data_IF_843598389333
#
_entry.id   IF_843598389333
#
_cell.length_a   1.000
_cell.length_b   1.000
_cell.length_c   1.000
_cell.angle_alpha   90.00
_cell.angle_beta   90.00
_cell.angle_gamma   90.00
#
_symmetry.space_group_name_H-M   'P 1'
#
loop_
_entity.id
_entity.type
_entity.pdbx_description
1 polymer ?
#
# COMPACT_ATOMS: atom_id res chain seq x y z
N UNK A 1 14.83 -14.72 9.68
CA UNK A 1 15.28 -13.79 10.61
C UNK A 1 13.44 -13.07 11.48
N UNK A 2 13.46 -13.16 12.45
CA UNK A 2 12.15 -12.51 13.57
C UNK A 2 12.42 -11.55 13.61
N UNK A 3 11.13 -10.78 13.40
CA UNK A 3 10.49 -9.29 13.72
C UNK A 3 9.53 -9.77 15.01
N UNK A 4 10.09 -9.91 16.32
CA UNK A 4 8.91 -9.95 17.54
C UNK A 4 8.74 -8.84 17.39
N UNK A 5 8.35 -7.59 17.38
CA UNK A 5 7.97 -6.09 17.37
C UNK A 5 6.54 -6.20 15.93
N UNK A 6 6.75 -6.73 15.25
CA UNK A 6 5.47 -6.40 14.91
C UNK A 6 4.30 -7.10 14.60
N UNK A 7 3.16 -6.77 14.67
CA UNK A 7 1.64 -7.53 14.49
C UNK A 7 1.36 -7.23 12.90
N UNK A 8 0.85 -8.28 12.32
CA UNK A 8 0.42 -8.50 11.28
C UNK A 8 -0.99 -9.10 10.81
N UNK A 9 -1.67 -7.60 10.39
CA UNK A 9 -3.10 -8.34 9.68
C UNK A 9 -2.81 -8.61 8.21
N UNK A 10 -2.96 -9.63 7.66
CA UNK A 10 -2.95 -9.98 6.22
C UNK A 10 -4.32 -10.73 5.69
N UNK A 11 -4.79 -9.36 4.58
CA UNK A 11 -5.76 -10.14 3.56
C UNK A 11 -5.31 -10.88 2.93
N UNK A 12 -5.72 -12.70 2.73
CA UNK A 12 -5.49 -13.32 2.01
C UNK A 12 -6.69 -13.38 1.05
N UNK A 13 -7.28 -13.12 0.58
CA UNK A 13 -8.70 -13.42 -0.47
C UNK A 13 -9.08 -14.55 -0.03
N UNK A 14 -10.66 -14.72 -1.02
CA UNK A 14 -11.48 -15.19 -0.44
C UNK A 14 -11.18 -17.37 -0.71
N UNK A 15 -11.48 -17.91 0.20
CA UNK A 15 -11.09 -19.33 0.27
C UNK A 15 -9.28 -19.91 1.11
N UNK A 16 -9.10 -19.01 1.50
CA UNK A 16 -7.17 -18.52 1.50
C UNK A 16 -7.22 -18.23 3.10
N UNK A 17 -7.78 -18.44 3.89
CA UNK A 17 -7.52 -18.04 5.33
C UNK A 17 -6.57 -18.88 5.79
N UNK A 18 -7.38 -20.42 6.05
CA UNK A 18 -6.76 -21.37 7.01
C UNK A 18 -5.53 -21.80 5.66
N UNK A 19 -5.17 -21.75 4.59
CA UNK A 19 -3.72 -22.02 4.01
C UNK A 19 -2.75 -21.29 4.09
N UNK A 20 -3.32 -19.70 4.31
CA UNK A 20 -2.22 -18.75 4.58
C UNK A 20 -2.18 -18.50 6.30
N UNK A 21 -2.85 -18.96 7.36
CA UNK A 21 -2.36 -18.86 8.66
C UNK A 21 -1.82 -20.28 8.75
N UNK A 22 -2.48 -21.39 8.44
CA UNK A 22 -1.16 -22.56 8.02
C UNK A 22 0.51 -22.03 8.16
N UNK A 23 0.29 -21.07 7.14
CA UNK A 23 1.81 -20.75 6.63
C UNK A 23 2.40 -19.97 7.68
N UNK A 24 2.03 -19.37 8.54
CA UNK A 24 2.75 -18.46 9.16
C UNK A 24 2.94 -19.38 10.63
N UNK A 25 2.21 -20.44 10.61
CA UNK A 25 2.75 -21.52 12.36
C UNK A 25 1.94 -20.88 13.54
N UNK A 26 2.72 -20.90 14.38
CA UNK A 26 2.66 -20.11 15.93
C UNK A 26 2.92 -18.67 15.96
N UNK A 27 3.05 -18.04 15.19
CA UNK A 27 3.32 -16.22 15.04
C UNK A 27 1.84 -15.40 14.78
N UNK A 28 1.66 -15.05 15.84
CA UNK A 28 0.71 -14.00 16.43
C UNK A 28 0.45 -13.17 14.92
N UNK A 29 -0.22 -13.47 14.18
CA UNK A 29 -0.92 -13.05 12.94
C UNK A 29 -2.02 -13.09 13.15
N UNK A 30 -2.77 -11.77 12.41
CA UNK A 30 -4.41 -11.89 11.96
C UNK A 30 -4.94 -12.13 10.31
N UNK A 31 -5.27 -13.53 10.23
CA UNK A 31 -5.07 -13.66 8.54
C UNK A 31 -6.91 -13.26 8.63
N UNK A 32 -7.36 -12.36 7.71
CA UNK A 32 -9.04 -12.61 6.94
C UNK A 32 -9.13 -12.60 5.67
N UNK A 33 -10.20 -13.09 5.10
CA UNK A 33 -10.09 -13.52 3.91
C UNK A 33 -10.37 -11.46 3.02
N UNK A 34 -11.12 -11.49 3.53
CA UNK A 34 -11.28 -9.62 3.49
C UNK A 34 -11.02 -8.87 4.90
N UNK A 35 -10.75 -7.40 4.36
CA UNK A 35 -11.07 -6.72 5.09
C UNK A 35 -12.40 -5.64 5.02
N UNK A 36 -13.04 -5.51 5.48
CA UNK A 36 -14.65 -4.94 5.26
C UNK A 36 -14.27 -3.30 5.96
N UNK A 37 -13.83 -2.95 6.73
CA UNK A 37 -13.11 -1.45 7.28
C UNK A 37 -12.28 -1.32 6.30
N UNK A 38 -12.06 -1.26 5.38
CA UNK A 38 -10.18 -0.57 5.00
C UNK A 38 -9.65 0.72 6.00
N UNK A 39 -10.40 1.83 6.10
CA UNK A 39 -10.28 2.56 6.68
C UNK A 39 -9.31 2.58 8.47
N UNK A 40 -10.36 2.05 9.46
CA UNK A 40 -9.40 1.32 10.56
C UNK A 40 -8.77 0.44 10.27
N UNK A 41 -8.30 -0.59 9.08
CA UNK A 41 -7.40 -0.76 8.97
C UNK A 41 -5.93 0.20 8.64
N UNK A 42 -6.15 0.88 7.89
CA UNK A 42 -5.31 2.08 7.64
C UNK A 42 -4.87 2.89 9.10
N UNK A 43 -5.92 3.18 9.73
CA UNK A 43 -5.71 3.56 10.20
C UNK A 43 -4.37 3.37 11.80
N UNK A 44 -4.90 2.12 11.71
CA UNK A 44 -4.56 0.75 12.57
C UNK A 44 -2.90 0.63 12.21
N UNK A 45 -2.79 0.35 11.55
CA UNK A 45 -1.57 -0.32 10.41
C UNK A 45 -0.32 1.13 10.33
N UNK A 46 1.01 0.91 11.11
CA UNK A 46 2.07 1.70 10.75
C UNK A 46 2.60 2.03 9.61
N UNK A 47 2.54 0.31 9.04
CA UNK A 47 2.57 1.00 6.91
C UNK A 47 1.92 -0.21 6.57
N UNK A 48 2.05 -0.22 4.96
CA UNK A 48 1.49 -1.71 4.17
C UNK A 48 2.02 -1.85 2.99
N UNK A 49 2.11 -3.08 2.91
CA UNK A 49 2.70 -4.00 2.09
C UNK A 49 1.58 -4.25 0.73
N UNK A 50 1.03 -3.75 0.06
CA UNK A 50 0.28 -4.09 -0.75
C UNK A 50 0.81 -3.98 -2.68
N UNK A 51 -0.45 -4.58 -3.48
CA UNK A 51 0.03 -4.14 -5.19
C UNK A 51 -0.45 -2.18 -5.03
N UNK A 52 0.52 -2.30 -6.23
CA UNK A 52 0.08 -0.91 -6.76
C UNK A 52 -0.92 -0.80 -8.04
N UNK A 53 -2.33 -1.06 -7.97
CA UNK A 53 -3.40 -0.54 -7.85
C UNK A 53 -3.56 1.12 -8.36
N UNK A 54 -3.98 1.66 -9.48
CA UNK A 54 -3.78 3.17 -9.19
C UNK A 54 -4.95 3.58 -8.32
N UNK A 55 -5.98 2.97 -7.45
CA UNK A 55 -7.20 3.42 -6.72
C UNK A 55 -6.18 3.03 -5.12
N UNK A 56 -5.44 1.74 -5.16
CA UNK A 56 -4.85 1.55 -4.17
C UNK A 56 -3.48 2.88 -3.65
N UNK A 57 -2.85 3.17 -4.75
CA UNK A 57 -1.94 3.92 -4.17
C UNK A 57 -2.63 5.37 -3.69
N UNK A 58 -3.73 5.80 -4.48
CA UNK A 58 -4.22 6.90 -4.21
C UNK A 58 -5.02 6.98 -2.49
N UNK A 59 -5.55 5.90 -2.48
CA UNK A 59 -6.01 5.28 -0.67
C UNK A 59 -4.58 5.36 0.16
N UNK A 60 -3.64 4.80 -0.33
CA UNK A 60 -2.37 5.06 0.78
C UNK A 60 -2.08 6.25 1.07
N UNK A 61 -2.25 7.11 -0.28
CA UNK A 61 -1.56 8.60 -0.29
C UNK A 61 -2.38 9.68 0.73
N UNK A 62 -4.05 9.03 0.46
CA UNK A 62 -4.89 9.64 1.23
C UNK A 62 -4.91 9.56 3.00
N UNK A 63 -4.91 7.93 3.10
CA UNK A 63 -4.41 7.50 4.59
C UNK A 63 -3.19 8.01 4.89
N UNK A 64 -2.16 8.73 4.05
CA UNK A 64 -0.79 9.26 4.38
C UNK A 64 -0.45 8.03 5.13
N UNK A 65 -0.04 6.79 4.77
CA UNK A 65 0.76 5.70 5.16
C UNK A 65 1.91 5.38 4.59
N UNK A 66 3.22 5.01 4.77
CA UNK A 66 4.39 4.83 4.19
C UNK A 66 4.11 2.86 3.85
N UNK A 67 4.01 2.79 2.66
CA UNK A 67 4.09 1.46 1.67
C UNK A 67 5.16 1.09 1.33
N UNK A 68 4.95 -0.10 0.85
CA UNK A 68 6.28 -0.93 0.12
C UNK A 68 5.01 -1.82 -1.08
N UNK A 69 5.36 -0.78 -1.89
CA UNK A 69 4.52 -1.56 -3.17
C UNK A 69 4.90 -2.89 -3.88
N UNK A 70 4.40 -3.69 -3.89
CA UNK A 70 4.75 -4.55 -5.13
C UNK A 70 4.15 -4.83 -6.38
N UNK A 71 4.45 -4.02 -7.39
CA UNK A 71 3.48 -4.22 -8.73
C UNK A 71 3.23 -5.75 -8.96
N UNK A 72 1.97 -5.74 -9.78
CA UNK A 72 2.12 -7.38 -10.67
C UNK A 72 2.88 -7.79 -11.66
N UNK A 73 3.79 -8.52 -11.45
CA UNK A 73 4.48 -8.59 -12.75
C UNK A 73 3.55 -8.98 -13.87
N UNK A 74 3.31 -8.68 -14.80
CA UNK A 74 3.16 -8.80 -16.46
C UNK A 74 1.45 -7.75 -16.17
N UNK A 75 1.40 -7.06 -15.47
CA UNK A 75 0.50 -5.83 -15.27
C UNK A 75 0.49 -5.47 -17.11
N UNK A 76 -0.59 -5.38 -17.62
CA UNK A 76 -1.05 -4.83 -19.03
C UNK A 76 -0.27 -3.03 -19.11
N UNK A 77 0.99 -3.23 -20.23
CA UNK A 77 2.34 -2.43 -19.97
C UNK A 77 2.61 -1.65 -18.80
N UNK A 78 2.94 -2.76 -17.79
CA UNK A 78 3.43 -2.43 -16.58
C UNK A 78 2.85 -0.64 -15.72
N UNK A 79 1.98 -0.62 -15.90
CA UNK A 79 1.03 0.44 -15.64
C UNK A 79 1.52 0.54 -14.15
N UNK A 80 1.32 -0.88 -13.14
CA UNK A 80 1.43 -0.83 -11.41
C UNK A 80 2.49 -0.08 -10.94
N UNK A 81 3.89 -0.49 -12.08
CA UNK A 81 4.80 0.56 -11.32
C UNK A 81 5.18 1.72 -11.80
N UNK A 82 4.31 2.43 -12.97
CA UNK A 82 4.08 3.74 -12.79
C UNK A 82 3.00 4.51 -11.62
N UNK A 83 2.47 3.48 -11.69
CA UNK A 83 1.47 3.96 -10.50
C UNK A 83 2.31 4.20 -8.89
N UNK A 84 3.30 3.00 -9.02
CA UNK A 84 3.81 3.08 -7.33
C UNK A 84 4.89 4.04 -7.40
N UNK A 85 5.56 4.45 -8.63
CA UNK A 85 6.79 5.41 -8.96
C UNK A 85 6.00 6.75 -8.32
N UNK A 86 4.82 7.51 -8.79
CA UNK A 86 4.10 8.27 -8.14
C UNK A 86 4.24 8.51 -6.98
N UNK A 87 3.83 7.66 -5.92
CA UNK A 87 4.80 8.12 -4.18
C UNK A 87 5.78 7.74 -4.11
N UNK A 88 7.02 6.97 -4.95
CA UNK A 88 7.63 6.28 -4.04
C UNK A 88 8.80 7.57 -4.87
N UNK A 89 8.79 8.31 -6.40
CA UNK A 89 9.59 9.17 -6.63
C UNK A 89 9.55 10.46 -5.48
N UNK A 90 8.80 10.69 -5.25
CA UNK A 90 8.77 11.27 -4.01
C UNK A 90 8.77 10.99 -2.20
N UNK A 91 9.35 9.85 -2.14
CA UNK A 91 9.84 9.33 -1.14
C UNK A 91 8.88 9.01 0.05
N UNK A 92 7.23 8.79 -0.60
CA UNK A 92 6.68 8.36 0.19
C UNK A 92 6.28 6.77 0.26
N UNK A 93 7.09 6.11 -0.77
CA UNK A 93 7.11 4.44 -0.64
C UNK A 93 7.92 3.97 -1.34
N UNK A 94 8.67 3.09 -0.73
CA UNK A 94 9.30 2.09 -1.84
C UNK A 94 8.60 0.95 -2.47
N UNK A 95 9.27 0.49 -3.91
CA UNK A 95 8.72 -0.51 -5.03
C UNK A 95 9.60 -1.36 -4.64
N UNK A 96 9.08 -2.60 -4.82
CA UNK A 96 9.97 -3.88 -4.88
C UNK A 96 9.08 -5.15 -5.89
N UNK A 97 10.01 -5.32 -6.52
CA UNK A 97 9.74 -5.82 -7.65
C UNK A 97 9.14 -7.54 -6.75
N UNK A 98 8.42 -8.31 -7.40
CA UNK A 98 7.56 -9.74 -6.96
C UNK A 98 8.72 -10.46 -6.88
N UNK A 99 9.91 -10.60 -7.89
CA UNK A 99 11.03 -11.18 -7.80
C UNK A 99 11.40 -11.39 -6.73
N UNK A 100 11.96 -10.30 -6.65
CA UNK A 100 13.04 -9.64 -5.24
C UNK A 100 12.37 -9.53 -3.91
N UNK A 101 10.93 -9.74 -3.89
CA UNK A 101 10.29 -9.52 -2.39
C UNK A 101 11.20 -10.09 -0.99
N UNK A 102 11.35 -11.70 -1.60
CA UNK A 102 11.39 -12.36 -0.13
C UNK A 102 12.90 -12.21 0.22
N UNK A 103 13.84 -11.00 -0.97
CA UNK A 103 15.25 -11.17 -0.56
C UNK A 103 14.78 -9.15 0.01
N UNK A 104 14.28 -8.48 -0.64
CA UNK A 104 14.44 -6.99 0.28
C UNK A 104 13.18 -6.56 1.15
N UNK A 105 12.17 -7.23 0.99
CA UNK A 105 11.51 -7.44 2.39
C UNK A 105 12.24 -7.31 3.81
N UNK A 106 12.48 -8.21 4.49
CA UNK A 106 13.29 -7.72 5.46
C UNK A 106 14.16 -7.01 5.19
N UNK A 107 14.92 -6.56 4.40
CA UNK A 107 16.43 -5.20 4.85
C UNK A 107 15.36 -4.01 4.61
N UNK A 108 14.33 -3.80 4.23
CA UNK A 108 13.39 -2.82 4.44
C UNK A 108 12.67 -2.63 5.57
N UNK A 109 12.50 -3.92 5.95
CA UNK A 109 11.69 -3.84 7.56
C UNK A 109 12.36 -3.29 8.74
N UNK A 110 13.55 -4.20 8.50
CA UNK A 110 14.94 -3.60 9.60
C UNK A 110 14.97 -2.44 9.31
N UNK A 111 15.58 -1.50 9.00
CA UNK A 111 15.74 -0.50 8.50
C UNK A 111 14.30 0.90 8.71
N UNK A 112 12.92 0.10 8.32
CA UNK A 112 12.44 1.19 8.95
C UNK A 112 11.60 1.01 10.74
N UNK A 113 12.26 -0.29 11.23
CA UNK A 113 12.18 -0.54 12.47
C UNK A 113 13.35 0.32 13.24
N UNK A 114 14.22 0.21 12.58
CA UNK A 114 15.90 1.25 13.15
C UNK A 114 15.99 2.31 12.92
N UNK A 115 15.14 2.92 11.84
CA UNK A 115 14.64 4.41 11.98
C UNK A 115 13.26 4.79 11.67
N UNK A 116 12.45 4.69 12.81
CA UNK A 116 10.74 5.12 12.59
C UNK A 116 10.81 6.41 12.07
N UNK A 117 11.49 7.84 12.18
CA UNK A 117 11.41 8.67 11.91
C UNK A 117 11.16 8.99 10.34
N UNK A 118 11.54 8.07 9.71
CA UNK A 118 11.64 7.63 8.62
C UNK A 118 10.32 7.41 8.31
N UNK A 119 9.70 6.57 8.87
CA UNK A 119 8.39 6.40 7.86
C UNK A 119 7.51 7.30 8.35
N UNK A 120 7.92 8.64 9.42
CA UNK A 120 6.90 9.27 9.79
C UNK A 120 7.08 10.30 8.87
N UNK A 121 7.92 10.67 8.23
CA UNK A 121 8.74 11.50 7.28
C UNK A 121 8.03 10.83 5.66
N UNK A 122 8.09 9.88 5.16
CA UNK A 122 7.65 9.27 4.40
C UNK A 122 5.81 9.10 4.44
N UNK A 123 4.90 9.07 5.48
CA UNK A 123 3.78 9.23 6.00
C UNK A 123 3.45 10.39 5.87
N UNK A 124 4.12 11.41 6.04
CA UNK A 124 3.86 13.00 5.59
C UNK A 124 3.80 13.44 4.54
N UNK A 125 4.86 12.59 3.82
CA UNK A 125 4.89 12.74 1.97
C UNK A 125 4.11 12.00 1.01
N UNK A 126 3.49 10.56 1.60
CA UNK A 126 2.38 10.29 1.01
C UNK A 126 0.88 10.90 1.04
N UNK A 127 0.80 12.05 2.48
CA UNK A 127 -0.97 12.60 2.25
C UNK A 127 -0.46 13.74 1.25
N UNK A 128 1.07 14.69 0.81
CA UNK A 128 1.05 15.85 0.73
C UNK A 128 0.33 15.52 -1.23
N UNK A 129 0.55 14.17 -1.86
CA UNK A 129 0.35 13.63 -2.91
C UNK A 129 -1.00 12.74 -3.18
N UNK A 130 -1.59 12.88 -2.13
CA UNK A 130 -3.15 12.04 -2.14
C UNK A 130 -4.21 13.32 -3.19
N UNK A 131 -4.93 12.78 -4.01
CA UNK A 131 -5.83 13.48 -5.09
C UNK A 131 -6.89 13.71 -4.40
N UNK A 132 -6.59 14.77 -3.49
CA UNK A 132 -7.97 15.77 -2.90
C UNK A 132 -8.72 15.63 -3.29
N UNK A 133 -10.15 15.61 -4.01
CA UNK A 133 -11.25 16.05 -4.76
C UNK A 133 -11.24 15.52 -6.14
N UNK A 134 -10.30 14.35 -6.33
CA UNK A 134 -10.56 14.16 -7.87
C UNK A 134 -11.60 13.75 -8.35
N UNK A 135 -12.85 13.47 -7.25
CA UNK A 135 -14.01 12.88 -8.01
C UNK A 135 -14.78 14.35 -8.35
N UNK A 136 -14.99 15.57 -7.93
CA UNK A 136 -15.60 17.02 -7.82
C UNK A 136 -14.77 17.47 -9.38
N UNK A 137 -13.40 17.26 -9.20
CA UNK A 137 -12.89 17.62 -10.71
C UNK A 137 -13.07 17.12 -11.79
N UNK A 138 -13.29 15.99 -11.87
CA UNK A 138 -13.76 15.21 -12.47
C UNK A 138 -15.05 15.24 -13.25
N UNK A 139 -16.22 16.20 -12.02
CA UNK A 139 -17.15 15.90 -12.25
C UNK A 139 -17.51 17.56 -13.03
N UNK A 140 -16.96 18.19 -12.46
CA UNK A 140 -16.29 19.90 -13.49
C UNK A 140 -16.38 19.96 -14.64
N UNK A 141 -15.17 18.83 -14.43
CA UNK A 141 -14.61 18.75 -16.25
C UNK A 141 -15.45 18.26 -17.30
N UNK A 142 -16.72 16.85 -17.07
CA UNK A 142 -18.08 16.79 -17.29
C UNK A 142 -19.05 17.64 -17.35
N UNK A 143 -18.91 18.55 -16.51
CA UNK A 143 -20.38 19.72 -16.76
C UNK A 143 -19.83 21.39 -17.89
N UNK A 144 -18.34 21.29 -17.20
CA UNK A 144 -18.19 22.54 -18.23
C UNK A 144 -18.49 22.25 -20.07
N UNK A 145 -18.05 20.85 -20.21
CA UNK A 145 -18.20 20.40 -21.67
C UNK A 145 -19.56 19.83 -22.39
N UNK A 146 -20.34 20.28 -21.42
CA UNK A 146 -21.87 20.35 -21.40
C UNK A 146 -22.42 21.45 -21.67
N UNK A 147 -21.72 22.72 -20.84
CA UNK A 147 -21.80 24.14 -21.44
C UNK A 147 -21.60 25.21 -22.56
N UNK A 148 -20.19 24.23 -23.16
CA UNK A 148 -20.02 24.43 -24.61
C UNK A 148 -21.02 24.16 -25.63
N UNK A 149 -21.72 23.55 -25.38
CA UNK A 149 -22.40 23.20 -26.73
C UNK A 149 -24.11 23.80 -26.97
#
# INVERSE_FOLDING_TARGET
>A
QSFPELEIRHQCGKGNEQTVRSAYGDKPVTVNEFITDMAEAYQWADFVVCRAGALTVAEVAGAGKPAIFVPLPHAVDDHQTLNARYLADQNAAKVVAQSALSQELPVILRDWLENPDDCVRMAANAKQFAPYNAAQQVADACEALTRER
#
